data_IF_541966830139
#
_entry.id   IF_541966830139
#
_cell.length_a   1.000
_cell.length_b   1.000
_cell.length_c   1.000
_cell.angle_alpha   90.00
_cell.angle_beta   90.00
_cell.angle_gamma   90.00
#
_symmetry.space_group_name_H-M   'P 1'
#
loop_
_entity.id
_entity.type
_entity.pdbx_description
1 polymer ?
#
# COMPACT_ATOMS: atom_id res chain seq x y z
N UNK A 1 4.38 10.10 18.25
CA UNK A 1 4.07 9.20 17.25
C UNK A 1 2.93 10.09 16.47
N UNK A 2 3.64 10.56 14.87
CA UNK A 2 2.91 12.09 14.94
C UNK A 2 1.74 11.01 13.78
N UNK A 3 0.71 11.30 14.42
CA UNK A 3 -0.88 10.72 13.61
C UNK A 3 -1.47 11.54 12.39
N UNK A 4 -1.19 11.35 11.44
CA UNK A 4 -1.67 12.08 10.18
C UNK A 4 -3.45 12.46 10.27
N UNK A 5 -3.97 13.10 10.70
CA UNK A 5 -5.90 13.11 10.14
C UNK A 5 -5.98 12.66 9.42
N UNK A 6 -6.95 11.92 9.21
CA UNK A 6 -7.64 10.73 7.04
C UNK A 6 -8.15 12.09 7.17
N UNK A 7 -8.76 13.57 7.35
CA UNK A 7 -9.02 14.24 6.62
C UNK A 7 -7.71 15.34 5.85
N UNK A 8 -7.10 15.11 6.35
CA UNK A 8 -5.95 16.01 6.13
C UNK A 8 -5.06 15.37 4.52
N UNK A 9 -5.32 13.73 4.49
CA UNK A 9 -4.81 13.42 3.88
C UNK A 9 -5.52 14.11 1.98
N UNK A 10 -6.76 14.68 2.58
CA UNK A 10 -7.35 14.40 1.18
C UNK A 10 -7.62 16.61 1.41
N UNK A 11 -7.12 16.97 1.87
CA UNK A 11 -6.85 18.59 1.98
C UNK A 11 -5.58 19.06 1.18
N UNK A 12 -5.13 17.77 0.23
CA UNK A 12 -4.35 18.32 -0.96
C UNK A 12 -5.45 19.18 -1.73
N UNK A 13 -3.97 20.48 -2.34
CA UNK A 13 -4.76 21.53 -3.62
C UNK A 13 -5.64 21.05 -4.64
N UNK A 14 -5.92 20.40 -4.85
CA UNK A 14 -6.40 19.95 -6.11
C UNK A 14 -8.45 19.52 -5.53
N UNK A 15 -8.99 19.89 -6.63
CA UNK A 15 -10.58 19.20 -6.58
C UNK A 15 -10.71 17.89 -7.01
N UNK A 16 -10.49 16.85 -6.09
CA UNK A 16 -10.70 16.09 -6.59
C UNK A 16 -12.66 15.13 -5.48
N UNK A 17 -13.27 15.90 -6.23
CA UNK A 17 -14.34 15.96 -5.31
C UNK A 17 -15.09 14.35 -5.41
N UNK A 18 -14.62 13.51 -6.49
CA UNK A 18 -15.52 12.40 -6.37
C UNK A 18 -14.40 10.99 -6.39
N UNK A 19 -13.14 11.69 -5.45
CA UNK A 19 -12.42 10.58 -4.66
C UNK A 19 -12.70 9.94 -3.35
N UNK A 20 -13.09 8.47 -3.90
CA UNK A 20 -13.58 7.75 -2.52
C UNK A 20 -12.53 7.94 -1.13
N UNK A 21 -12.82 8.92 -0.64
CA UNK A 21 -11.88 8.38 0.55
C UNK A 21 -12.18 7.68 1.98
N UNK A 22 -13.55 7.56 2.32
CA UNK A 22 -14.20 6.05 2.89
C UNK A 22 -13.01 5.00 2.44
N UNK A 23 -13.39 4.52 1.18
CA UNK A 23 -13.31 3.41 0.44
C UNK A 23 -11.76 3.18 0.51
N UNK A 24 -10.71 3.99 0.75
CA UNK A 24 -9.48 4.56 0.12
C UNK A 24 -9.39 4.20 1.95
N UNK A 25 -9.47 4.62 2.91
CA UNK A 25 -9.26 4.49 4.47
C UNK A 25 -9.53 2.80 4.47
N UNK A 26 -10.72 2.41 3.83
CA UNK A 26 -11.13 1.10 4.60
C UNK A 26 -10.26 -0.29 3.96
N UNK A 27 -9.64 0.34 2.48
CA UNK A 27 -8.95 -0.61 1.63
C UNK A 27 -6.83 -0.39 2.47
N UNK A 28 -6.82 0.74 3.07
CA UNK A 28 -5.85 0.56 3.71
C UNK A 28 -5.43 0.06 5.17
N UNK A 29 -6.69 0.79 5.87
CA UNK A 29 -7.20 -0.39 7.28
C UNK A 29 -7.23 -1.83 6.88
N UNK A 30 -7.81 -2.35 5.75
CA UNK A 30 -7.74 -4.06 5.64
C UNK A 30 -6.26 -4.49 5.49
N UNK A 31 -5.52 -3.42 4.84
CA UNK A 31 -3.94 -3.78 4.36
C UNK A 31 -3.29 -3.38 5.57
N UNK A 32 -3.54 -3.17 6.82
CA UNK A 32 -2.91 -3.32 8.48
C UNK A 32 -3.48 -4.59 9.13
N UNK A 33 -4.05 -5.08 8.14
CA UNK A 33 -4.65 -6.28 9.21
C UNK A 33 -3.82 -7.43 8.77
N UNK A 34 -3.24 -7.30 7.15
CA UNK A 34 -2.34 -8.89 7.09
C UNK A 34 -0.87 -7.86 7.67
N UNK A 35 -0.49 -8.88 8.50
CA UNK A 35 0.49 -8.59 9.02
C UNK A 35 1.98 -9.15 8.30
N UNK A 36 2.35 -8.25 7.48
CA UNK A 36 3.13 -8.97 6.86
C UNK A 36 4.99 -8.53 7.30
N UNK A 37 4.75 -9.00 8.47
CA UNK A 37 6.04 -8.87 9.40
C UNK A 37 7.37 -9.50 8.86
N UNK A 38 8.08 -8.61 8.50
CA UNK A 38 9.44 -9.63 7.91
C UNK A 38 10.83 -9.24 9.32
N UNK A 39 11.77 -10.53 9.31
CA UNK A 39 12.58 -10.88 10.31
C UNK A 39 13.93 -10.91 9.16
N UNK A 40 14.62 -10.33 10.39
CA UNK A 40 16.38 -11.09 9.26
C UNK A 40 16.13 -12.42 9.34
N UNK A 41 15.82 -13.30 10.29
CA UNK A 41 15.59 -15.11 10.04
C UNK A 41 14.58 -14.87 9.34
N UNK A 42 14.35 -14.86 7.68
CA UNK A 42 13.12 -15.40 7.08
C UNK A 42 12.37 -16.45 7.64
N UNK A 43 12.98 -17.42 7.73
CA UNK A 43 12.42 -18.47 8.27
C UNK A 43 11.17 -18.30 9.44
N UNK A 44 11.40 -17.17 10.39
CA UNK A 44 9.87 -16.72 11.16
C UNK A 44 9.09 -15.79 10.21
N UNK A 45 9.37 -15.73 9.00
CA UNK A 45 8.32 -14.78 8.06
C UNK A 45 7.24 -15.28 7.79
N UNK A 46 6.18 -14.89 8.06
CA UNK A 46 4.37 -15.74 7.46
C UNK A 46 4.01 -14.78 5.72
N UNK A 47 4.63 -15.70 4.97
CA UNK A 47 4.92 -15.10 4.04
C UNK A 47 3.21 -15.37 3.36
N UNK A 48 2.23 -16.45 4.07
CA UNK A 48 0.70 -15.98 3.60
C UNK A 48 0.33 -14.47 3.86
N UNK A 49 0.62 -13.96 4.85
CA UNK A 49 0.15 -12.39 5.38
C UNK A 49 0.46 -11.81 4.02
N UNK A 50 1.79 -12.03 2.90
CA UNK A 50 1.90 -10.99 1.99
C UNK A 50 0.76 -11.43 0.58
N UNK A 51 0.69 -12.72 0.69
CA UNK A 51 -0.30 -13.40 0.11
C UNK A 51 -1.79 -12.82 0.19
N UNK A 52 -2.06 -12.64 1.29
CA UNK A 52 -3.26 -12.01 1.63
C UNK A 52 -3.58 -10.42 1.09
N UNK A 53 -2.11 -9.69 1.20
CA UNK A 53 -2.52 -8.69 1.44
C UNK A 53 -2.49 -8.27 -0.61
N UNK A 54 -1.41 -8.81 -1.49
CA UNK A 54 -1.83 -8.91 -2.97
C UNK A 54 -3.13 -9.40 -3.15
N UNK A 55 -3.89 -10.87 -2.68
CA UNK A 55 -5.21 -11.25 -3.37
C UNK A 55 -6.14 -9.40 -2.48
N UNK A 56 -6.14 -8.70 -1.55
CA UNK A 56 -6.61 -7.90 -1.10
C UNK A 56 -6.23 -6.56 -2.51
N UNK A 57 -5.00 -6.30 -2.21
CA UNK A 57 -4.71 -5.27 -3.71
C UNK A 57 -5.47 -5.68 -5.12
N UNK A 58 -5.01 -6.87 -5.43
CA UNK A 58 -5.74 -7.05 -7.00
C UNK A 58 -7.32 -7.64 -6.49
N UNK A 59 -8.00 -7.29 -5.36
CA UNK A 59 -9.33 -7.23 -5.26
C UNK A 59 -10.05 -5.57 -5.65
N UNK A 60 -9.05 -5.35 -5.22
CA UNK A 60 -9.50 -3.25 -4.61
C UNK A 60 -9.00 -2.76 -5.85
N UNK A 61 -8.21 -2.97 -6.81
CA UNK A 61 -7.50 -1.98 -8.05
C UNK A 61 -7.70 -2.92 -9.04
N UNK A 62 -9.44 -3.14 -9.73
CA UNK A 62 -9.82 -3.29 -10.23
C UNK A 62 -9.51 -3.31 -11.89
N UNK A 63 -9.47 -1.47 -11.89
CA UNK A 63 -8.95 -1.07 -13.55
C UNK A 63 -7.07 -0.73 -13.44
N UNK A 64 -6.58 -1.07 -12.70
CA UNK A 64 -5.03 -1.73 -12.51
C UNK A 64 -4.74 -2.57 -13.18
N UNK A 65 -5.63 -3.57 -12.50
CA UNK A 65 -5.38 -5.15 -12.79
C UNK A 65 -5.85 -5.22 -14.48
N UNK A 66 -6.92 -4.70 -14.88
CA UNK A 66 -7.06 -4.79 -16.69
C UNK A 66 -5.91 -4.05 -17.54
N UNK A 67 -5.58 -3.29 -17.32
CA UNK A 67 -4.67 -2.85 -17.98
C UNK A 67 -2.99 -3.01 -17.39
N UNK A 68 -2.54 -3.30 -16.87
CA UNK A 68 -1.83 -3.80 -16.10
C UNK A 68 -0.73 -5.29 -15.93
N UNK A 69 0.17 -5.73 -15.49
CA UNK A 69 1.03 -6.65 -15.14
C UNK A 69 1.01 -6.83 -13.85
N UNK A 70 0.73 -8.22 -12.99
CA UNK A 70 0.94 -7.77 -11.70
C UNK A 70 2.08 -8.92 -11.34
N UNK A 71 3.44 -8.68 -11.51
CA UNK A 71 4.15 -9.75 -10.91
C UNK A 71 4.81 -9.66 -9.49
N UNK A 72 5.03 -10.89 -8.82
CA UNK A 72 5.93 -11.04 -7.75
C UNK A 72 6.78 -11.05 -8.34
N UNK A 73 8.12 -10.33 -7.49
CA UNK A 73 9.66 -11.12 -7.78
C UNK A 73 10.25 -11.43 -6.19
N UNK A 74 11.08 -12.15 -6.46
CA UNK A 74 11.71 -12.88 -5.15
C UNK A 74 10.58 -13.53 -4.53
N UNK A 75 10.99 -13.46 -3.12
CA UNK A 75 9.95 -13.70 -2.18
C UNK A 75 8.48 -13.66 -2.51
N UNK A 76 8.27 -12.19 -2.38
CA UNK A 76 7.16 -11.41 -2.15
C UNK A 76 6.99 -10.05 -2.74
N UNK A 77 8.33 -9.72 -2.91
CA UNK A 77 8.28 -8.02 -3.63
C UNK A 77 6.98 -7.63 -4.87
N UNK A 78 6.65 -7.14 -5.56
CA UNK A 78 5.56 -6.71 -6.28
C UNK A 78 5.92 -5.95 -7.21
N UNK A 79 6.17 -6.24 -8.32
CA UNK A 79 5.91 -5.19 -9.59
C UNK A 79 4.74 -4.91 -10.53
N UNK A 80 4.21 -3.62 -10.11
CA UNK A 80 3.11 -3.46 -11.10
C UNK A 80 3.40 -3.01 -11.95
N UNK A 81 3.55 -2.99 -13.73
CA UNK A 81 3.58 -2.58 -14.57
C UNK A 81 2.49 -2.05 -15.64
N UNK A 82 1.77 -0.49 -15.68
CA UNK A 82 0.78 0.06 -16.26
C UNK A 82 1.60 0.58 -17.81
N UNK A 83 1.32 -0.04 -19.11
CA UNK A 83 1.67 0.44 -20.21
C UNK A 83 1.26 1.63 -20.55
N UNK A 84 2.25 2.80 -20.79
CA UNK A 84 2.23 3.95 -21.70
C UNK A 84 1.78 3.85 -22.69
N UNK A 85 1.05 4.71 -23.49
CA UNK A 85 0.92 4.65 -24.80
C UNK A 85 1.98 5.47 -25.43
N UNK A 86 3.26 6.19 -25.44
CA UNK A 86 3.95 6.91 -25.69
C UNK A 86 5.24 5.85 -25.56
N UNK A 87 5.94 5.20 -26.29
CA UNK A 87 6.91 4.07 -26.00
C UNK A 87 8.52 5.09 -26.08
N UNK A 88 8.08 5.90 -26.54
CA UNK A 88 9.88 7.16 -26.50
C UNK A 88 9.98 7.93 -25.37
N UNK A 89 8.86 7.71 -24.37
CA UNK A 89 9.13 8.61 -22.96
C UNK A 89 9.64 7.40 -22.03
N UNK A 90 10.87 8.17 -21.30
CA UNK A 90 11.26 6.94 -20.23
C UNK A 90 10.27 6.67 -19.33
N UNK A 91 9.83 5.41 -18.52
CA UNK A 91 9.54 5.27 -17.20
C UNK A 91 9.45 5.95 -16.55
N UNK A 92 8.38 5.85 -15.49
CA UNK A 92 8.14 6.31 -13.92
C UNK A 92 8.50 4.95 -13.49
N UNK A 93 9.22 5.38 -12.21
CA UNK A 93 9.25 4.49 -11.05
C UNK A 93 8.60 5.00 -10.05
N UNK A 94 8.01 4.46 -9.03
CA UNK A 94 7.26 4.57 -7.51
C UNK A 94 7.51 3.03 -6.74
N UNK A 95 8.20 3.63 -5.71
CA UNK A 95 8.54 2.31 -4.92
C UNK A 95 8.26 2.69 -3.54
N UNK A 96 7.84 1.73 -3.15
CA UNK A 96 7.33 1.66 -1.89
C UNK A 96 7.81 0.01 -0.90
N UNK A 97 7.41 0.16 -0.12
CA UNK A 97 7.40 -1.69 0.64
C UNK A 97 6.26 -2.02 1.18
N UNK A 98 5.98 -3.52 1.50
CA UNK A 98 4.76 -3.89 2.04
C UNK A 98 5.18 -4.51 3.27
N UNK A 99 6.34 -4.78 3.96
CA UNK A 99 6.79 -5.21 5.02
C UNK A 99 6.94 -4.27 6.68
N UNK A 100 6.60 -4.45 7.65
CA UNK A 100 6.42 -4.20 8.91
C UNK A 100 7.65 -4.53 9.69
N UNK A 101 8.21 -4.12 10.62
CA UNK A 101 8.81 -4.70 11.68
C UNK A 101 7.72 -4.86 12.56
N UNK A 102 8.07 -6.08 13.51
CA UNK A 102 7.29 -6.66 14.31
C UNK A 102 6.71 -5.72 15.45
N UNK A 103 5.88 -6.18 16.69
CA UNK A 103 6.04 -5.63 17.73
C UNK A 103 6.87 -5.95 18.68
N UNK A 104 7.41 -4.89 19.51
CA UNK A 104 8.41 -5.24 20.71
C UNK A 104 7.83 -5.98 21.83
N UNK A 105 8.17 -7.42 21.75
CA UNK A 105 7.23 -8.25 23.00
C UNK A 105 7.44 -7.10 24.50
N UNK A 106 6.01 -7.77 24.83
CA UNK A 106 5.82 -7.32 26.21
C UNK A 106 5.24 -5.51 26.17
N UNK A 107 5.12 -4.62 24.68
CA UNK A 107 4.71 -3.64 24.92
C UNK A 107 3.29 -3.67 24.23
N UNK A 108 2.63 -4.84 23.80
CA UNK A 108 1.47 -5.28 23.12
C UNK A 108 0.78 -3.65 23.54
N UNK A 109 0.33 -3.92 25.33
CA UNK A 109 -0.38 -2.98 25.73
C UNK A 109 -0.57 -1.43 25.85
N UNK A 110 0.69 -1.16 25.18
CA UNK A 110 0.92 0.37 25.40
C UNK A 110 0.53 1.23 23.83
N UNK A 111 -0.16 0.11 22.84
CA UNK A 111 -0.86 0.53 21.95
C UNK A 111 -2.41 1.02 22.28
N UNK A 112 -2.58 2.18 21.64
CA UNK A 112 -3.98 2.95 21.69
C UNK A 112 -4.68 1.85 21.17
N UNK A 113 -4.82 1.47 20.09
CA UNK A 113 -5.77 0.72 19.22
C UNK A 113 -4.81 -1.11 19.30
N UNK A 114 -4.76 -1.89 19.22
CA UNK A 114 -3.92 -3.37 18.74
C UNK A 114 -3.23 -3.11 17.35
N UNK A 115 -2.14 -3.36 17.41
CA UNK A 115 -1.02 -3.08 16.37
C UNK A 115 -1.58 -3.31 14.88
N UNK A 116 -2.47 -4.18 14.90
CA UNK A 116 -2.55 -5.00 13.77
C UNK A 116 -4.13 -4.98 13.30
N UNK A 117 -4.69 -3.86 13.96
CA UNK A 117 -6.19 -3.59 14.18
C UNK A 117 -6.84 -3.13 12.47
N UNK A 118 -6.34 -2.36 12.50
CA UNK A 118 -6.45 -1.08 11.50
C UNK A 118 -7.78 -0.48 11.75
N UNK A 119 -8.26 0.32 12.82
CA UNK A 119 -9.11 0.57 13.27
C UNK A 119 -9.22 2.02 12.85
N UNK A 120 -10.40 2.15 12.27
CA UNK A 120 -10.51 4.00 11.78
C UNK A 120 -11.31 4.54 12.77
N UNK A 121 -11.00 5.15 13.65
CA UNK A 121 -11.26 6.02 14.79
C UNK A 121 -10.41 7.26 15.09
N UNK A 122 -11.24 8.71 15.66
CA UNK A 122 -10.89 9.88 16.23
C UNK A 122 -10.38 10.43 14.59
N UNK A 123 -10.94 9.63 13.25
CA UNK A 123 -9.72 10.81 12.60
C UNK A 123 -8.75 10.24 12.17
N UNK A 124 -8.51 9.07 12.27
CA UNK A 124 -7.01 7.83 11.96
C UNK A 124 -7.40 6.93 11.88
N UNK A 125 -6.27 6.06 11.03
CA UNK A 125 -6.25 4.83 10.72
C UNK A 125 -5.30 4.49 12.00
N UNK A 126 -5.44 3.52 12.44
CA UNK A 126 -4.82 3.00 13.58
C UNK A 126 -3.61 1.74 13.71
N UNK A 127 -2.32 1.46 13.67
CA UNK A 127 -2.14 0.34 13.24
C UNK A 127 -0.29 0.35 12.85
N UNK A 128 0.62 -0.89 13.27
CA UNK A 128 1.65 -1.10 12.88
C UNK A 128 1.69 -1.09 10.66
N UNK A 129 2.73 0.08 10.29
CA UNK A 129 2.88 -0.24 9.19
C UNK A 129 1.38 1.02 8.21
N UNK A 130 0.97 1.75 9.12
CA UNK A 130 0.52 2.58 8.46
C UNK A 130 1.01 3.95 7.79
N UNK A 131 1.86 4.45 8.83
CA UNK A 131 3.13 5.62 8.82
C UNK A 131 4.32 5.29 7.24
N UNK A 132 4.76 4.00 8.05
CA UNK A 132 5.90 3.10 7.82
C UNK A 132 5.91 1.72 6.74
N UNK A 133 5.11 1.47 6.24
CA UNK A 133 4.72 2.20 4.88
C UNK A 133 3.10 2.69 4.07
N UNK A 134 2.94 1.33 4.28
CA UNK A 134 1.67 1.08 3.71
C UNK A 134 0.64 2.00 2.96
N UNK A 135 0.88 3.62 3.91
CA UNK A 135 -0.16 4.48 3.00
C UNK A 135 0.29 5.05 2.18
N UNK A 136 1.76 4.80 1.82
CA UNK A 136 2.30 4.90 0.55
C UNK A 136 1.86 3.88 -0.56
N UNK A 137 1.74 2.94 -0.65
CA UNK A 137 1.72 1.22 -0.95
C UNK A 137 0.41 1.88 -1.67
N UNK A 138 -0.76 2.29 -0.94
CA UNK A 138 -2.13 2.70 -1.07
C UNK A 138 -2.54 3.53 -2.00
N UNK A 139 -1.23 4.68 -1.23
CA UNK A 139 -1.87 6.01 -1.97
C UNK A 139 -1.39 6.20 -3.20
N UNK A 140 -0.14 5.10 -3.69
CA UNK A 140 0.16 5.11 -5.03
C UNK A 140 -1.17 4.40 -5.79
N UNK A 141 -1.56 3.50 -4.93
CA UNK A 141 -2.58 2.69 -5.96
C UNK A 141 -3.88 3.45 -6.42
N UNK A 142 -4.36 4.01 -5.20
CA UNK A 142 -5.19 4.84 -5.19
C UNK A 142 -5.34 5.34 -6.81
N UNK A 143 -4.74 6.48 -6.77
CA UNK A 143 -4.40 7.44 -7.61
C UNK A 143 -4.29 6.71 -8.86
N UNK A 144 -3.77 5.70 -8.88
CA UNK A 144 -3.40 5.13 -10.03
C UNK A 144 -5.29 4.82 -10.66
N UNK A 145 -5.29 4.10 -9.53
CA UNK A 145 -6.40 3.45 -9.92
C UNK A 145 -8.05 4.54 -10.12
N UNK A 146 -7.76 5.70 -9.35
CA UNK A 146 -8.59 7.01 -9.94
C UNK A 146 -8.56 7.37 -11.11
N UNK A 147 -7.46 7.67 -11.72
CA UNK A 147 -7.19 7.93 -13.04
C UNK A 147 -7.59 7.25 -14.16
N UNK A 148 -7.74 5.31 -14.26
CA UNK A 148 -7.75 4.78 -15.02
C UNK A 148 -9.65 5.15 -14.70
N UNK A 149 -10.15 4.62 -13.42
CA UNK A 149 -11.83 4.53 -13.40
C UNK A 149 -12.46 5.82 -14.01
N UNK A 150 -11.41 6.52 -14.74
CA UNK A 150 -11.85 8.01 -15.43
C UNK A 150 -11.45 7.72 -16.91
N UNK A 151 -10.94 6.86 -17.08
CA UNK A 151 -10.74 6.58 -18.71
C UNK A 151 -9.42 7.29 -19.23
N UNK A 152 -8.58 7.84 -18.28
CA UNK A 152 -7.22 8.29 -18.26
C UNK A 152 -6.59 6.96 -18.82
N UNK A 153 -5.21 7.37 -19.60
CA UNK A 153 -4.31 6.55 -19.64
C UNK A 153 -2.89 7.36 -19.59
N UNK A 154 -1.81 6.40 -19.17
CA UNK A 154 -0.93 7.09 -18.66
C UNK A 154 0.30 7.67 -20.30
N UNK A 155 0.82 8.74 -20.25
CA UNK A 155 1.78 8.61 -21.70
C UNK A 155 2.83 7.81 -21.21
N UNK A 156 3.45 7.72 -20.50
CA UNK A 156 5.05 6.90 -20.32
C UNK A 156 4.03 5.74 -19.28
N UNK A 157 5.27 4.73 -19.81
CA UNK A 157 5.06 3.34 -18.35
C UNK A 157 5.25 3.88 -17.13
N UNK A 158 4.62 3.19 -16.39
CA UNK A 158 4.65 3.41 -15.03
C UNK A 158 5.45 2.02 -14.37
N UNK A 159 5.70 2.02 -13.56
CA UNK A 159 6.39 0.79 -12.85
C UNK A 159 5.78 1.55 -11.52
N UNK A 160 4.92 0.28 -10.59
CA UNK A 160 5.07 0.31 -8.99
C UNK A 160 5.73 -0.50 -8.43
N UNK A 161 6.65 -0.41 -7.66
CA UNK A 161 7.48 -1.40 -7.64
C UNK A 161 7.91 -1.48 -5.91
N UNK A 162 7.22 -2.38 -5.30
CA UNK A 162 6.69 -2.68 -3.59
C UNK A 162 7.59 -3.64 -3.17
N UNK A 163 8.63 -3.09 -2.33
CA UNK A 163 9.84 -4.24 -1.61
C UNK A 163 9.11 -5.10 -0.69
N UNK A 164 9.27 -6.36 -0.40
CA UNK A 164 8.96 -7.00 1.03
C UNK A 164 9.57 -7.64 2.29
N UNK A 165 10.99 -6.92 1.91
CA UNK A 165 12.23 -6.78 2.76
C UNK A 165 13.00 -6.03 2.89
N UNK A 166 12.35 -4.59 3.11
CA UNK A 166 12.98 -2.87 3.48
C UNK A 166 13.28 -3.47 4.58
N UNK A 167 12.56 -3.36 5.84
CA UNK A 167 12.75 -3.48 7.28
C UNK A 167 13.91 -4.40 7.37
N UNK A 168 14.43 -5.60 7.12
CA UNK A 168 15.22 -6.34 6.96
C UNK A 168 16.69 -6.36 5.85
N UNK A 169 16.61 -5.36 5.51
CA UNK A 169 18.17 -5.31 4.61
C UNK A 169 18.98 -5.25 5.46
N UNK A 170 20.01 -6.04 5.14
CA UNK A 170 21.65 -5.91 5.07
C UNK A 170 22.11 -5.32 4.78
#
# INVERSE_FOLDING_TARGET
MIQKKVTDFFALEGNYPDLDGEGAAARLSAAIRCKTINYFDHSRTDYTQFDKLHAHIKASYPNIMRVGTFERIGHHAVLITIPGSDASLRPCLYMSHQDVVPVVEGTEQDWTHPAFSGDIADGYIWGRGTLDIKEQVFGVLEAAEYLLARGKSFARTAYLAFGDDEETIN
#
